data_IF_463610510277
#
_entry.id   IF_463610510277
#
_cell.length_a   1.000
_cell.length_b   1.000
_cell.length_c   1.000
_cell.angle_alpha   90.00
_cell.angle_beta   90.00
_cell.angle_gamma   90.00
#
_symmetry.space_group_name_H-M   'P 1'
#
loop_
_entity.id
_entity.type
_entity.pdbx_description
1 polymer ?
#
# COMPACT_ATOMS: atom_id res chain seq x y z
N UNK A 1 -9.25 -17.68 -30.70
CA UNK A 1 -8.64 -17.48 -29.47
C UNK A 1 -7.16 -17.07 -29.70
N UNK A 2 -6.66 -16.29 -28.25
CA UNK A 2 -5.61 -16.27 -28.21
C UNK A 2 -4.80 -17.74 -27.48
N UNK A 3 -3.25 -18.01 -28.45
CA UNK A 3 -2.56 -18.61 -26.90
C UNK A 3 -1.56 -17.91 -26.35
N UNK A 4 -0.81 -19.16 -25.72
CA UNK A 4 0.02 -18.50 -24.97
C UNK A 4 1.21 -17.39 -24.94
N UNK A 5 1.48 -17.59 -26.18
CA UNK A 5 2.59 -16.79 -26.88
C UNK A 5 2.09 -15.32 -27.32
N UNK A 6 0.52 -15.00 -27.20
CA UNK A 6 0.22 -13.52 -27.27
C UNK A 6 -0.62 -13.55 -28.71
N UNK A 7 -0.62 -14.49 -29.62
CA UNK A 7 -0.89 -14.66 -31.28
C UNK A 7 -2.68 -14.91 -31.51
N UNK A 8 -3.77 -14.53 -31.91
CA UNK A 8 -4.35 -14.63 -32.70
C UNK A 8 -4.56 -15.48 -33.36
N UNK A 9 -5.16 -16.64 -33.23
CA UNK A 9 -5.45 -18.13 -33.94
C UNK A 9 -6.69 -18.34 -34.69
N UNK A 10 -6.85 -17.99 -36.01
CA UNK A 10 -8.02 -17.90 -36.83
C UNK A 10 -7.76 -19.28 -37.16
N UNK A 11 -8.61 -20.58 -37.26
CA UNK A 11 -8.86 -21.16 -38.15
C UNK A 11 -9.28 -21.25 -39.33
N UNK A 12 -8.29 -21.13 -40.80
CA UNK A 12 -9.65 -20.75 -42.13
C UNK A 12 -9.72 -21.98 -42.13
N UNK A 13 -10.82 -22.74 -42.99
CA UNK A 13 -11.45 -23.74 -43.11
C UNK A 13 -10.21 -24.57 -44.51
N UNK A 14 -9.48 -25.41 -44.51
CA UNK A 14 -8.64 -26.21 -44.83
C UNK A 14 -7.00 -25.80 -44.80
N UNK A 15 -6.21 -25.87 -44.37
CA UNK A 15 -5.20 -26.17 -44.53
C UNK A 15 -4.22 -24.57 -44.08
N UNK A 16 -4.99 -23.48 -43.71
CA UNK A 16 -3.58 -22.27 -43.25
C UNK A 16 -4.42 -22.06 -41.84
N UNK A 17 -2.58 -21.91 -40.70
CA UNK A 17 -3.29 -21.51 -39.65
C UNK A 17 -2.50 -20.06 -39.87
N UNK A 18 -3.37 -18.90 -39.49
CA UNK A 18 -3.11 -17.40 -39.58
C UNK A 18 -2.88 -16.73 -38.03
N UNK A 19 -1.75 -16.88 -38.29
CA UNK A 19 -0.88 -16.04 -36.69
C UNK A 19 -1.02 -14.38 -37.40
N UNK A 20 -1.88 -13.77 -36.53
CA UNK A 20 -2.02 -12.47 -36.56
C UNK A 20 -1.80 -12.48 -35.24
N UNK A 21 -0.02 -11.61 -35.79
CA UNK A 21 0.41 -10.72 -34.90
C UNK A 21 0.22 -9.47 -34.85
N UNK A 22 0.06 -8.39 -34.21
CA UNK A 22 -0.08 -7.08 -34.20
C UNK A 22 0.14 -6.64 -33.06
N UNK A 23 0.83 -5.32 -32.69
CA UNK A 23 1.36 -4.06 -31.50
C UNK A 23 -0.18 -4.34 -30.74
N UNK A 24 -1.27 -4.74 -31.34
CA UNK A 24 -2.21 -4.70 -30.50
C UNK A 24 -2.40 -5.52 -29.73
N UNK A 25 -2.40 -7.08 -30.03
CA UNK A 25 -2.58 -7.95 -29.64
C UNK A 25 -1.51 -8.51 -28.50
N UNK A 26 -0.19 -8.02 -28.74
CA UNK A 26 1.00 -7.57 -27.97
C UNK A 26 0.34 -7.06 -26.41
N UNK A 27 0.11 -5.93 -26.70
CA UNK A 27 0.27 -4.40 -25.90
C UNK A 27 -1.36 -5.29 -24.99
N UNK A 28 -2.00 -5.92 -25.46
CA UNK A 28 -3.27 -6.71 -24.90
C UNK A 28 -3.27 -7.56 -23.44
N UNK A 29 -1.86 -8.74 -24.31
CA UNK A 29 -1.47 -9.71 -23.25
C UNK A 29 -0.67 -8.94 -22.32
N UNK A 30 0.34 -7.92 -22.92
CA UNK A 30 1.54 -7.32 -21.58
C UNK A 30 0.64 -6.83 -20.55
N UNK A 31 -0.63 -6.04 -20.69
CA UNK A 31 -1.39 -5.39 -19.99
C UNK A 31 -2.37 -6.34 -18.97
N UNK A 32 -2.81 -7.46 -19.25
CA UNK A 32 -3.25 -8.45 -18.57
C UNK A 32 -2.01 -9.20 -18.07
N UNK A 33 -0.99 -9.51 -18.63
CA UNK A 33 -0.11 -10.29 -17.38
C UNK A 33 0.43 -9.06 -16.62
N UNK A 34 0.30 -7.97 -16.52
CA UNK A 34 0.80 -6.92 -15.93
C UNK A 34 -0.68 -6.69 -14.56
N UNK A 35 -1.74 -6.92 -14.68
CA UNK A 35 -2.68 -7.02 -14.00
C UNK A 35 -2.46 -8.10 -12.80
N UNK A 36 -1.93 -9.51 -13.44
CA UNK A 36 -2.07 -10.35 -12.83
C UNK A 36 -0.58 -10.58 -12.09
N UNK A 37 0.39 -9.82 -12.73
CA UNK A 37 1.94 -9.83 -11.77
C UNK A 37 1.75 -9.14 -10.48
N UNK A 38 0.73 -7.60 -11.12
CA UNK A 38 0.20 -6.87 -10.01
C UNK A 38 -0.08 -7.32 -8.56
N UNK A 39 -1.05 -8.15 -8.54
CA UNK A 39 -1.94 -8.89 -7.20
C UNK A 39 -0.31 -9.77 -6.69
N UNK A 40 -0.01 -10.56 -7.67
CA UNK A 40 0.90 -11.74 -7.12
C UNK A 40 2.09 -10.79 -6.21
N UNK A 41 2.86 -9.77 -6.93
CA UNK A 41 4.01 -8.58 -6.32
C UNK A 41 3.32 -8.27 -4.97
N UNK A 42 2.29 -7.38 -5.14
CA UNK A 42 1.54 -6.67 -3.81
C UNK A 42 1.40 -8.03 -2.67
N UNK A 43 0.59 -9.06 -3.15
CA UNK A 43 0.40 -10.07 -2.04
C UNK A 43 2.03 -11.01 -1.26
N UNK A 44 3.19 -10.88 -2.33
CA UNK A 44 4.40 -11.50 -1.57
C UNK A 44 4.99 -10.02 -0.97
N UNK A 45 5.01 -8.75 -1.39
CA UNK A 45 5.31 -7.09 -0.56
C UNK A 45 4.90 -7.33 0.35
N UNK A 46 3.44 -7.70 0.74
CA UNK A 46 2.76 -7.52 1.58
C UNK A 46 3.25 -8.64 3.04
N UNK A 47 3.46 -9.88 2.24
CA UNK A 47 3.72 -10.81 3.08
C UNK A 47 5.36 -10.74 3.84
N UNK A 48 6.31 -10.17 2.96
CA UNK A 48 7.51 -10.13 3.12
C UNK A 48 7.46 -8.73 4.36
N UNK A 49 6.84 -8.09 3.83
CA UNK A 49 6.86 -6.85 4.93
C UNK A 49 5.93 -7.56 6.27
N UNK A 50 5.39 -8.04 6.04
CA UNK A 50 4.69 -9.06 7.36
C UNK A 50 6.18 -9.49 8.56
N UNK A 51 6.55 -10.11 7.42
CA UNK A 51 7.83 -11.58 8.48
C UNK A 51 8.99 -10.49 8.45
N UNK A 52 9.11 -9.26 8.07
CA UNK A 52 10.29 -8.20 8.18
C UNK A 52 9.67 -7.42 9.60
N UNK A 53 8.91 -7.29 9.66
CA UNK A 53 7.95 -6.10 11.01
C UNK A 53 7.82 -7.60 12.05
N UNK A 54 7.12 -8.54 11.86
CA UNK A 54 7.29 -9.87 12.57
C UNK A 54 8.46 -10.01 13.44
N UNK A 55 9.71 -10.42 12.88
CA UNK A 55 10.83 -10.41 13.13
C UNK A 55 11.65 -9.28 13.82
N UNK A 56 10.99 -8.00 13.91
CA UNK A 56 11.35 -6.86 14.27
C UNK A 56 10.98 -6.62 15.60
N UNK A 57 9.69 -7.03 15.66
CA UNK A 57 8.57 -6.63 16.91
C UNK A 57 8.49 -8.13 17.82
N UNK A 58 8.97 -9.06 17.68
CA UNK A 58 8.39 -10.36 17.47
C UNK A 58 7.35 -10.58 18.69
N UNK A 59 6.22 -9.83 17.93
CA UNK A 59 4.95 -9.36 18.31
C UNK A 59 4.39 -9.67 16.79
N UNK A 60 3.40 -10.53 16.84
CA UNK A 60 2.01 -10.60 15.48
C UNK A 60 1.25 -9.38 15.78
N UNK A 61 0.70 -8.62 17.03
CA UNK A 61 -0.19 -7.30 16.98
C UNK A 61 0.23 -6.47 16.25
N UNK A 62 1.56 -6.05 16.72
CA UNK A 62 2.19 -4.43 16.05
C UNK A 62 2.25 -4.87 14.43
N UNK A 63 2.82 -6.01 14.08
CA UNK A 63 3.15 -6.15 12.66
C UNK A 63 1.65 -6.12 11.86
N UNK A 64 0.11 -6.83 12.31
CA UNK A 64 -0.82 -6.57 11.82
C UNK A 64 -1.47 -5.21 12.37
N UNK A 65 -1.18 -4.36 13.02
CA UNK A 65 -1.67 -2.95 13.58
C UNK A 65 -0.98 -1.79 12.43
N UNK A 66 0.51 -2.25 12.06
CA UNK A 66 0.99 -1.34 11.21
C UNK A 66 0.83 -1.88 9.72
N UNK A 67 0.56 -3.02 9.31
CA UNK A 67 0.37 -3.27 7.82
C UNK A 67 -1.25 -2.65 7.83
N UNK A 68 -2.25 -3.33 8.53
CA UNK A 68 -3.27 -2.69 8.09
C UNK A 68 -3.67 -1.34 7.14
N UNK A 69 -3.39 -0.32 7.45
CA UNK A 69 -3.24 1.57 7.08
C UNK A 69 -2.62 1.41 5.95
N UNK A 70 -1.64 0.63 5.19
CA UNK A 70 -0.97 0.24 4.43
C UNK A 70 -1.81 -0.43 3.40
N UNK A 71 -2.37 -1.70 3.26
CA UNK A 71 -3.08 -2.43 2.79
C UNK A 71 -4.40 -1.66 2.37
N UNK A 72 -5.05 -1.22 3.30
CA UNK A 72 -5.85 0.18 3.07
C UNK A 72 -5.52 1.40 2.14
N UNK A 73 -4.32 1.92 2.20
CA UNK A 73 -3.99 3.04 1.63
C UNK A 73 -3.65 2.18 -0.09
N UNK A 74 -3.26 1.27 -0.41
CA UNK A 74 -3.03 0.41 -1.36
C UNK A 74 -4.42 0.36 -1.98
N UNK A 75 -5.16 -0.07 -1.43
CA UNK A 75 -6.97 -0.31 -2.12
C UNK A 75 -7.19 1.77 -2.48
N UNK A 76 -7.10 2.07 -1.62
CA UNK A 76 -6.99 3.85 -2.00
C UNK A 76 -6.80 4.05 -3.03
N UNK A 77 -5.17 4.16 -3.50
CA UNK A 77 -4.69 4.25 -4.44
C UNK A 77 -5.43 3.73 -5.64
N UNK A 78 -5.67 2.42 -6.01
CA UNK A 78 -6.17 1.60 -6.85
C UNK A 78 -7.41 2.20 -7.05
N UNK A 79 -8.62 2.30 -5.91
CA UNK A 79 -9.68 3.01 -6.17
C UNK A 79 -9.91 4.36 -6.87
N UNK A 80 -8.98 5.02 -6.38
CA UNK A 80 -8.83 6.32 -7.19
C UNK A 80 -8.37 6.84 -8.46
N UNK A 81 -7.24 5.72 -8.79
CA UNK A 81 -6.47 5.30 -10.45
C UNK A 81 -8.44 4.93 -11.49
N UNK A 82 -8.94 4.20 -10.84
CA UNK A 82 -10.49 4.25 -11.29
C UNK A 82 -10.96 4.99 -11.13
N UNK A 83 -11.39 5.56 -10.38
CA UNK A 83 -12.41 7.31 -10.56
C UNK A 83 -11.93 8.30 -11.55
N UNK A 84 -10.21 8.69 -11.55
CA UNK A 84 -9.53 9.26 -12.46
C UNK A 84 -9.41 9.07 -13.70
N UNK A 85 -10.07 7.81 -13.95
CA UNK A 85 -9.87 7.04 -15.27
C UNK A 85 -8.35 7.04 -15.57
N UNK A 86 -7.31 6.84 -14.93
CA UNK A 86 -5.72 6.66 -15.55
C UNK A 86 -6.06 4.79 -15.65
N UNK A 87 -4.95 5.06 -16.58
CA UNK A 87 -4.97 3.76 -17.67
C UNK A 87 -3.38 3.18 -16.67
N UNK A 88 -3.45 1.71 -16.59
CA UNK A 88 -2.78 0.87 -16.11
C UNK A 88 -1.58 0.86 -17.40
N UNK A 89 -0.53 1.39 -16.80
CA UNK A 89 0.70 1.56 -17.68
C UNK A 89 2.06 0.92 -16.55
N UNK A 90 3.39 0.60 -16.75
CA UNK A 90 4.83 0.14 -16.27
C UNK A 90 4.46 0.89 -15.14
N UNK A 91 4.73 2.44 -15.33
CA UNK A 91 4.98 3.16 -14.05
C UNK A 91 3.97 3.16 -13.47
N UNK A 92 2.61 3.16 -13.72
CA UNK A 92 1.41 3.31 -12.47
C UNK A 92 1.75 1.99 -11.99
N UNK A 93 2.00 1.03 -12.26
CA UNK A 93 2.11 -0.83 -11.60
C UNK A 93 3.46 -0.66 -10.58
N UNK A 94 4.37 0.50 -10.69
CA UNK A 94 5.36 0.32 -9.49
C UNK A 94 4.69 1.26 -8.58
N UNK A 95 3.66 2.07 -8.75
CA UNK A 95 3.41 2.49 -7.81
C UNK A 95 2.75 2.32 -6.68
N UNK A 96 2.23 0.81 -7.09
CA UNK A 96 1.67 0.26 -6.08
C UNK A 96 2.79 -0.15 -4.70
N UNK A 97 3.96 -0.88 -5.64
CA UNK A 97 4.98 -1.04 -4.58
C UNK A 97 5.62 0.25 -3.89
N UNK A 98 5.78 1.21 -4.22
CA UNK A 98 6.22 2.21 -3.79
C UNK A 98 4.88 2.44 -2.13
N UNK A 99 3.91 2.54 -2.97
CA UNK A 99 2.54 2.17 -1.72
C UNK A 99 3.04 1.88 -0.69
N UNK A 100 3.52 0.39 -0.81
CA UNK A 100 3.52 -0.08 0.37
C UNK A 100 5.08 -0.32 0.97
N UNK A 101 5.91 0.53 0.47
CA UNK A 101 7.30 1.18 1.18
C UNK A 101 7.09 2.03 1.93
N UNK A 102 6.45 3.53 1.36
CA UNK A 102 6.52 4.59 1.88
C UNK A 102 5.06 4.52 3.01
N UNK A 103 4.07 3.88 2.82
CA UNK A 103 3.28 3.74 3.66
C UNK A 103 3.63 2.84 4.85
N UNK A 104 4.31 1.66 4.80
CA UNK A 104 4.82 1.20 5.56
C UNK A 104 5.85 2.11 6.46
N UNK A 105 6.34 2.75 6.16
CA UNK A 105 8.01 3.12 7.08
C UNK A 105 6.90 4.36 7.22
N UNK A 106 5.87 5.39 7.02
CA UNK A 106 5.38 6.15 8.22
C UNK A 106 4.67 5.42 9.35
N UNK A 107 4.15 4.20 8.78
CA UNK A 107 3.00 3.67 10.42
C UNK A 107 4.37 3.07 11.23
N UNK A 108 5.42 2.51 10.72
CA UNK A 108 6.56 1.37 11.85
C UNK A 108 7.17 2.95 12.40
N UNK A 109 7.58 4.51 11.91
CA UNK A 109 7.53 5.41 12.64
C UNK A 109 6.86 5.85 13.52
N UNK A 110 5.76 5.78 13.47
CA UNK A 110 4.35 6.00 14.17
C UNK A 110 4.33 5.04 15.24
N UNK A 111 4.55 3.96 14.75
CA UNK A 111 4.18 3.01 15.80
C UNK A 111 5.57 2.93 17.19
N UNK A 112 6.44 2.78 16.77
CA UNK A 112 7.65 2.75 17.27
C UNK A 112 8.14 4.15 17.96
N UNK A 113 7.06 5.52 17.85
CA UNK A 113 7.08 6.42 18.86
C UNK A 113 6.23 5.98 20.04
N UNK A 114 5.12 5.29 19.42
CA UNK A 114 3.61 4.97 20.45
C UNK A 114 4.57 4.22 21.69
N UNK A 115 5.39 3.25 20.92
CA UNK A 115 6.01 2.12 21.75
C UNK A 115 6.59 2.97 23.08
N UNK A 116 7.54 4.30 22.43
CA UNK A 116 8.83 4.76 23.70
C UNK A 116 7.92 5.66 23.91
N UNK A 117 6.98 6.17 23.98
CA UNK A 117 6.04 7.05 24.72
C UNK A 117 5.33 6.16 26.03
N UNK A 118 4.69 5.06 25.24
CA UNK A 118 4.09 4.00 26.31
C UNK A 118 4.96 3.58 27.38
N UNK A 119 6.26 3.28 27.23
CA UNK A 119 6.84 2.74 28.26
C UNK A 119 7.16 3.82 28.88
N UNK A 120 7.31 5.33 28.86
CA UNK A 120 7.54 6.26 29.97
C UNK A 120 6.44 6.69 30.24
N UNK A 121 5.27 7.30 29.92
CA UNK A 121 4.17 7.15 30.69
C UNK A 121 2.99 6.49 31.21
N UNK A 122 3.21 5.11 30.69
CA UNK A 122 1.84 3.63 30.77
C UNK A 122 0.76 3.75 31.09
N UNK A 123 0.31 5.15 30.27
CA UNK A 123 -1.34 5.59 29.51
C UNK A 123 -1.18 5.63 28.23
N UNK A 124 -1.90 4.83 27.49
CA UNK A 124 -1.99 4.84 26.22
C UNK A 124 -2.67 6.00 25.15
N UNK A 125 -3.36 6.79 26.02
CA UNK A 125 -3.92 8.28 25.47
C UNK A 125 -2.96 9.06 25.44
N UNK A 126 -2.45 9.04 26.64
CA UNK A 126 -1.32 9.95 26.61
C UNK A 126 0.26 9.72 25.48
N UNK A 127 0.44 8.37 25.29
CA UNK A 127 1.42 8.21 24.74
C UNK A 127 1.15 8.49 23.38
N UNK A 128 0.00 7.86 22.59
CA UNK A 128 -0.65 8.48 21.41
C UNK A 128 -0.72 10.02 21.13
N UNK A 129 -1.14 10.55 22.30
CA UNK A 129 -1.03 12.16 22.20
C UNK A 129 0.54 12.29 21.62
N UNK A 130 1.24 12.06 22.60
CA UNK A 130 2.77 12.77 22.44
C UNK A 130 3.06 11.68 21.16
N UNK A 131 2.59 10.43 20.72
CA UNK A 131 3.65 9.89 19.68
C UNK A 131 3.20 10.90 18.32
N UNK A 132 1.66 11.16 17.93
CA UNK A 132 1.11 12.37 17.24
C UNK A 132 1.89 13.55 17.07
N UNK A 133 1.98 14.26 18.08
CA UNK A 133 2.21 15.79 18.13
C UNK A 133 4.04 15.85 17.88
N UNK A 134 4.90 14.50 18.11
CA UNK A 134 6.09 14.89 17.68
C UNK A 134 6.70 14.41 16.51
N UNK A 135 5.94 12.96 16.15
CA UNK A 135 6.62 12.25 15.21
C UNK A 135 4.96 12.67 14.00
N UNK A 136 3.97 12.80 14.54
CA UNK A 136 3.38 13.62 13.15
C UNK A 136 3.52 14.52 12.84
N UNK A 137 4.66 15.26 13.20
CA UNK A 137 4.58 16.92 12.53
C UNK A 137 5.83 16.39 11.50
N UNK A 138 6.70 15.26 12.07
CA UNK A 138 7.99 14.98 11.15
C UNK A 138 7.71 14.78 9.88
N UNK A 139 6.44 13.48 9.97
CA UNK A 139 6.16 12.69 9.10
C UNK A 139 5.16 13.68 7.49
N UNK A 140 4.16 14.75 8.64
CA UNK A 140 3.72 15.81 7.47
C UNK A 140 4.97 16.54 6.73
N UNK A 141 5.87 16.95 6.86
CA UNK A 141 7.12 17.83 6.56
C UNK A 141 7.57 16.89 5.74
N UNK A 142 8.09 15.64 5.69
CA UNK A 142 8.65 14.34 5.29
C UNK A 142 7.26 14.54 3.89
N UNK A 143 6.31 14.12 3.96
CA UNK A 143 5.47 13.90 3.21
C UNK A 143 4.89 15.30 2.21
N UNK A 144 4.83 16.65 2.74
CA UNK A 144 5.22 17.48 1.80
C UNK A 144 6.09 17.52 1.07
N UNK A 145 7.45 17.37 1.35
CA UNK A 145 8.65 17.54 0.54
C UNK A 145 8.79 16.34 -0.56
N UNK A 146 8.07 15.31 0.20
CA UNK A 146 7.80 14.05 -1.20
C UNK A 146 6.96 14.56 -2.39
N UNK A 147 5.39 14.65 -1.33
CA UNK A 147 4.84 15.38 -2.44
C UNK A 147 4.68 16.22 -3.57
N UNK A 148 5.78 17.28 -2.99
CA UNK A 148 6.16 18.35 -3.93
C UNK A 148 7.10 17.90 -4.71
N UNK A 149 8.14 16.97 -4.79
CA UNK A 149 8.89 16.48 -5.67
C UNK A 149 8.22 15.51 -6.83
N UNK A 150 7.55 15.31 -5.87
CA UNK A 150 6.63 13.84 -7.38
C UNK A 150 5.81 14.84 -8.18
N UNK A 151 5.27 15.94 -7.70
CA UNK A 151 4.12 17.08 -8.00
C UNK A 151 5.04 17.60 -9.23
N UNK A 152 6.44 17.94 -9.07
CA UNK A 152 6.92 18.61 -10.09
C UNK A 152 6.76 17.83 -11.85
N UNK A 153 6.39 16.27 -11.25
CA UNK A 153 6.48 15.58 -12.71
C UNK A 153 5.12 16.09 -13.33
N UNK A 154 4.05 16.19 -13.11
CA UNK A 154 2.91 16.63 -13.43
C UNK A 154 3.41 17.97 -14.77
N UNK A 155 4.53 18.59 -14.46
CA UNK A 155 4.85 19.72 -15.60
C UNK A 155 5.73 19.08 -16.65
N UNK A 156 5.46 17.58 -16.70
CA UNK A 156 6.49 16.87 -17.98
C UNK A 156 5.80 17.03 -19.22
N UNK A 157 6.16 16.70 -20.59
CA UNK A 157 5.78 16.74 -21.78
C UNK A 157 4.93 15.37 -21.59
N UNK A 158 5.30 14.54 -20.55
CA UNK A 158 5.00 12.84 -21.43
C UNK A 158 3.78 12.31 -20.40
N UNK A 159 2.50 12.41 -20.55
CA UNK A 159 1.58 11.93 -19.88
C UNK A 159 1.78 10.71 -18.92
N UNK A 160 2.40 10.12 -19.53
CA UNK A 160 2.42 8.68 -18.71
C UNK A 160 3.74 9.08 -17.26
N UNK A 161 4.98 10.61 -17.14
CA UNK A 161 5.01 10.40 -16.20
C UNK A 161 4.33 11.68 -15.34
N UNK A 162 3.59 12.22 -16.34
CA UNK A 162 2.60 13.36 -15.22
C UNK A 162 1.48 12.43 -14.14
N UNK A 163 0.76 11.26 -15.12
CA UNK A 163 0.24 10.23 -14.48
C UNK A 163 0.86 9.43 -13.17
N UNK A 164 1.77 8.92 -13.66
CA UNK A 164 3.23 9.05 -12.33
C UNK A 164 3.52 9.61 -11.32
N UNK A 165 3.60 11.03 -11.49
CA UNK A 165 3.82 11.62 -10.74
C UNK A 165 3.01 12.41 -10.13
N UNK A 166 1.17 12.68 -10.08
CA UNK A 166 0.08 12.51 -9.49
C UNK A 166 -0.40 11.77 -8.42
N UNK A 167 -0.51 10.13 -9.58
CA UNK A 167 -0.58 8.89 -8.49
C UNK A 167 0.18 8.58 -7.43
N UNK A 168 1.55 8.89 -7.16
CA UNK A 168 2.42 8.69 -6.49
C UNK A 168 2.07 10.06 -5.22
N UNK A 169 2.37 10.78 -5.61
CA UNK A 169 1.41 12.51 -4.64
C UNK A 169 0.33 11.57 -3.86
N UNK A 170 -0.83 11.37 -4.77
CA UNK A 170 -1.87 10.98 -3.62
C UNK A 170 -1.63 9.66 -2.42
N UNK A 171 -1.14 8.59 -3.64
CA UNK A 171 -0.18 7.42 -2.28
C UNK A 171 0.49 8.27 -1.39
N UNK A 172 1.31 8.90 -1.24
CA UNK A 172 2.01 9.54 0.26
C UNK A 172 1.13 10.01 0.61
N UNK A 173 -0.11 10.84 0.44
CA UNK A 173 -0.97 11.41 1.29
C UNK A 173 -1.89 10.34 1.94
N UNK A 174 -2.14 9.29 0.91
CA UNK A 174 -3.53 8.56 1.83
C UNK A 174 -2.59 7.93 3.01
N UNK A 175 -1.21 7.55 2.86
CA UNK A 175 -0.10 6.73 3.05
C UNK A 175 -0.03 7.73 4.40
N UNK A 176 0.31 9.22 4.41
CA UNK A 176 0.01 9.45 5.94
C UNK A 176 -0.88 9.81 6.35
N UNK A 177 -2.22 10.69 5.93
CA UNK A 177 -3.78 10.17 6.58
C UNK A 177 -3.66 9.16 7.40
N UNK A 178 -3.42 8.00 6.26
CA UNK A 178 -3.54 6.39 6.68
C UNK A 178 -3.11 6.49 8.46
N UNK A 179 -1.58 6.71 8.05
CA UNK A 179 -0.78 6.21 9.20
C UNK A 179 -0.83 7.07 10.68
N UNK A 180 -1.46 8.72 10.34
CA UNK A 180 -1.56 9.04 11.57
C UNK A 180 -3.55 9.18 11.93
N UNK A 181 -4.56 8.96 11.37
CA UNK A 181 -5.64 8.55 11.89
C UNK A 181 -5.96 7.53 12.30
N UNK A 182 -5.92 6.32 11.12
CA UNK A 182 -6.51 4.89 11.13
C UNK A 182 -5.38 3.91 12.36
N UNK A 183 -4.04 4.22 11.80
CA UNK A 183 -3.44 3.30 13.48
C UNK A 183 -3.29 3.87 14.45
N UNK A 184 -3.47 5.26 14.89
CA UNK A 184 -3.94 5.61 15.79
C UNK A 184 -5.43 4.88 17.17
N UNK A 185 -6.14 5.07 16.04
CA UNK A 185 -7.41 4.22 16.35
C UNK A 185 -7.07 2.97 16.59
N UNK A 186 -6.17 2.09 15.71
CA UNK A 186 -6.10 0.68 15.54
C UNK A 186 -5.21 0.34 17.12
N UNK A 187 -4.36 1.25 17.24
CA UNK A 187 -3.41 0.77 18.58
C UNK A 187 -4.89 0.85 19.59
N UNK A 188 -5.49 2.12 19.64
CA UNK A 188 -6.61 1.75 20.97
C UNK A 188 -7.66 0.63 20.95
N UNK A 189 -7.93 0.33 20.01
CA UNK A 189 -8.86 -0.54 19.78
C UNK A 189 -8.13 -1.98 20.21
N UNK A 190 -6.87 -2.07 19.94
CA UNK A 190 -6.22 -3.47 20.48
C UNK A 190 -6.12 -3.53 21.91
N UNK A 191 -5.80 -1.73 22.43
CA UNK A 191 -5.41 -2.11 23.99
C UNK A 191 -6.62 -2.41 24.39
N UNK A 192 -7.56 -1.80 24.20
CA UNK A 192 -9.23 -2.44 24.63
C UNK A 192 -9.46 -3.48 24.57
N UNK A 193 -9.00 -4.21 23.46
CA UNK A 193 -9.51 -6.08 22.96
C UNK A 193 -8.65 -6.36 24.40
N UNK A 194 -7.52 -6.20 24.96
CA UNK A 194 -6.93 -7.05 25.91
C UNK A 194 -7.10 -6.69 26.90
N UNK A 195 -7.92 -5.61 27.57
CA UNK A 195 -8.41 -5.21 28.61
C UNK A 195 -9.88 -6.37 29.08
N UNK A 196 -10.75 -6.32 27.99
CA UNK A 196 -11.58 -7.30 27.78
C UNK A 196 -11.15 -8.77 27.83
N UNK A 197 -10.32 -9.35 27.46
CA UNK A 197 -9.81 -10.64 28.04
C UNK A 197 -8.79 -11.23 29.11
N UNK A 198 -8.58 -9.87 30.10
CA UNK A 198 -8.09 -10.53 31.28
C UNK A 198 -9.39 -9.95 32.34
N UNK A 199 -10.45 -9.73 32.01
CA UNK A 199 -11.66 -9.43 33.36
C UNK A 199 -12.69 -10.67 32.98
N UNK A 200 -12.36 -11.83 31.95
CA UNK A 200 -13.11 -13.46 32.26
C UNK A 200 -12.72 -13.70 33.46
N UNK A 201 -13.89 -13.96 34.77
CA UNK A 201 -13.44 -14.73 35.64
C UNK A 201 -13.06 -16.08 35.68
N UNK A 202 -12.25 -16.03 36.48
CA UNK A 202 -11.87 -17.87 36.13
C UNK A 202 -12.50 -18.91 36.90
N UNK A 203 -13.32 -18.18 37.18
CA UNK A 203 -14.86 -19.53 38.30
C UNK A 203 -15.89 -20.24 37.57
N UNK A 204 -15.67 -20.74 36.49
CA UNK A 204 -16.34 -21.71 35.99
C UNK A 204 -15.55 -22.73 35.93
N UNK A 205 -14.59 -23.42 36.88
CA UNK A 205 -14.62 -25.02 37.44
C UNK A 205 -15.27 -25.80 38.39
#
# INVERSE_FOLDING_TARGET
SIDESGTLKYELKEHAELHVTGDLVVLQSVLDGLSLSQIESTAISLAVSFFVLFALTRRIMPAVVVLFPVGVASLWVVGSMALIGLKWNVLTVMVTALTLGIGIDYSIHMWRRFEVEMAKRGDHWEALRAAVDTTGVALMLSAITTMSGFAVLLFSPMPVIQDFGLITAITVLFSLILALMLLPVLVELSARGQESNTDVPADLD
#
